data_IF_289466548619
#
_entry.id   IF_289466548619
#
_cell.length_a   1.000
_cell.length_b   1.000
_cell.length_c   1.000
_cell.angle_alpha   90.00
_cell.angle_beta   90.00
_cell.angle_gamma   90.00
#
_symmetry.space_group_name_H-M   'P 1'
#
loop_
_entity.id
_entity.type
_entity.pdbx_description
1 polymer ?
#
# COMPACT_ATOMS: atom_id res chain seq x y z
N UNK A 1 7.47 20.99 -7.98
CA UNK A 1 6.42 20.71 -8.02
C UNK A 1 5.45 20.97 -9.23
N UNK A 2 4.41 21.08 -9.85
CA UNK A 2 4.03 21.01 -11.49
C UNK A 2 4.45 22.97 -11.90
N UNK A 3 5.12 23.25 -12.54
CA UNK A 3 5.03 24.33 -13.08
C UNK A 3 4.30 25.06 -13.48
N UNK A 4 2.75 24.55 -13.89
CA UNK A 4 1.74 25.10 -14.15
C UNK A 4 0.91 24.06 -14.38
N UNK A 5 0.33 23.65 -12.16
CA UNK A 5 -0.69 23.25 -11.98
C UNK A 5 -2.41 23.25 -12.98
N UNK A 6 -2.73 24.23 -13.37
CA UNK A 6 -4.10 24.34 -14.49
C UNK A 6 -3.76 23.97 -15.18
N UNK A 7 -2.41 23.54 -16.17
CA UNK A 7 -2.65 22.72 -17.08
C UNK A 7 -2.40 21.36 -16.96
N UNK A 8 -1.44 21.09 -16.34
CA UNK A 8 -1.05 19.67 -15.79
C UNK A 8 -2.41 18.75 -15.46
N UNK A 9 -2.67 19.25 -14.53
CA UNK A 9 -3.95 18.59 -13.37
C UNK A 9 -5.36 18.72 -13.70
N UNK A 10 -5.75 19.21 -15.23
CA UNK A 10 -7.02 19.27 -15.27
C UNK A 10 -7.26 18.46 -16.59
N UNK A 11 -8.21 17.66 -16.83
CA UNK A 11 -9.11 16.89 -17.52
C UNK A 11 -8.79 17.34 -19.14
N UNK A 12 -9.76 18.58 -18.89
CA UNK A 12 -10.76 19.79 -19.89
C UNK A 12 -10.11 20.84 -20.22
N UNK A 13 -10.28 21.60 -21.09
CA UNK A 13 -10.14 22.97 -20.92
C UNK A 13 -11.43 23.48 -20.36
N UNK A 14 -11.27 24.18 -19.22
CA UNK A 14 -12.19 24.86 -18.82
C UNK A 14 -13.23 26.05 -19.66
N UNK A 15 -14.07 24.84 -19.34
CA UNK A 15 -15.54 25.75 -20.30
C UNK A 15 -16.12 27.34 -19.27
N UNK A 16 -17.22 28.04 -20.10
CA UNK A 16 -17.87 29.43 -19.45
C UNK A 16 -18.14 29.30 -17.20
N UNK A 17 -18.26 27.57 -17.31
CA UNK A 17 -18.98 27.10 -16.18
C UNK A 17 -17.92 26.39 -15.02
N UNK A 18 -16.70 26.60 -15.27
CA UNK A 18 -15.76 26.03 -15.00
C UNK A 18 -15.56 26.18 -13.48
N UNK A 19 -16.31 27.12 -12.86
CA UNK A 19 -16.32 27.78 -11.38
C UNK A 19 -17.90 27.57 -11.69
N UNK A 20 -17.90 27.23 -9.97
CA UNK A 20 -19.45 27.49 -9.32
C UNK A 20 -20.07 29.36 -9.11
N UNK A 21 -19.89 29.62 -10.67
CA UNK A 21 -20.71 31.14 -10.90
C UNK A 21 -19.48 32.31 -10.71
N UNK A 22 -18.52 31.81 -11.40
CA UNK A 22 -17.48 33.06 -11.36
C UNK A 22 -16.97 32.78 -13.18
N UNK A 23 -16.25 33.63 -13.95
CA UNK A 23 -16.27 34.02 -15.11
C UNK A 23 -14.23 32.98 -15.34
N UNK A 24 -14.65 32.12 -15.72
CA UNK A 24 -13.49 31.17 -15.12
C UNK A 24 -12.39 30.87 -16.31
N UNK A 25 -12.15 31.42 -17.66
CA UNK A 25 -11.61 31.61 -18.73
C UNK A 25 -9.80 31.16 -18.07
N UNK A 26 -9.44 29.85 -17.94
CA UNK A 26 -8.27 29.23 -17.49
C UNK A 26 -7.77 29.04 -18.93
N UNK A 27 -6.94 29.70 -19.55
CA UNK A 27 -6.66 29.39 -21.30
C UNK A 27 -5.62 28.45 -21.12
N UNK A 28 -4.59 28.14 -20.35
CA UNK A 28 -3.96 26.46 -20.17
C UNK A 28 -4.21 25.71 -19.59
N UNK A 29 -5.72 25.08 -19.26
CA UNK A 29 -5.91 23.78 -18.64
C UNK A 29 -6.47 23.23 -20.14
N UNK A 30 -6.58 21.54 -19.29
CA UNK A 30 -7.09 20.68 -20.04
C UNK A 30 -5.82 19.74 -20.87
N UNK A 31 -4.62 19.49 -19.95
CA UNK A 31 -3.57 19.25 -20.54
C UNK A 31 -2.90 17.65 -19.51
N UNK A 32 -3.82 17.45 -18.68
CA UNK A 32 -4.01 15.95 -17.70
C UNK A 32 -3.75 15.07 -19.14
N UNK A 33 -4.06 14.49 -20.32
CA UNK A 33 -3.69 13.67 -21.38
C UNK A 33 -2.38 13.56 -21.35
N UNK A 34 -1.53 14.51 -21.33
CA UNK A 34 -0.31 15.14 -21.67
C UNK A 34 0.62 14.66 -20.77
N UNK A 35 0.00 15.19 -19.25
CA UNK A 35 0.94 15.51 -18.42
C UNK A 35 1.07 13.66 -17.97
N UNK A 36 -0.29 12.49 -17.82
CA UNK A 36 -0.33 11.41 -17.69
C UNK A 36 0.08 10.67 -18.70
N UNK A 37 0.90 11.43 -20.05
CA UNK A 37 1.82 10.57 -20.70
C UNK A 37 3.11 10.87 -20.50
N UNK A 38 3.17 11.76 -20.35
CA UNK A 38 4.53 12.06 -19.60
C UNK A 38 4.94 11.20 -18.46
N UNK A 39 4.05 10.89 -17.11
CA UNK A 39 4.52 10.12 -16.48
C UNK A 39 4.66 8.79 -16.97
N UNK A 40 3.91 8.48 -17.49
CA UNK A 40 3.83 6.99 -18.22
C UNK A 40 5.19 6.63 -18.81
N UNK A 41 5.86 7.51 -19.77
CA UNK A 41 6.75 7.44 -20.55
C UNK A 41 8.05 8.15 -19.89
N UNK A 42 7.75 8.77 -19.45
CA UNK A 42 9.36 9.71 -18.99
C UNK A 42 9.35 9.51 -17.76
N UNK A 43 8.97 10.14 -16.79
CA UNK A 43 8.91 10.18 -14.90
C UNK A 43 9.12 8.38 -14.84
N UNK A 44 8.29 7.92 -15.19
CA UNK A 44 8.34 6.44 -14.60
C UNK A 44 9.35 5.58 -14.59
N UNK A 45 9.58 5.64 -15.95
CA UNK A 45 11.03 5.37 -17.05
C UNK A 45 11.96 5.43 -16.32
N UNK A 46 12.36 6.72 -16.25
CA UNK A 46 13.15 7.13 -15.97
C UNK A 46 13.82 7.17 -14.12
N UNK A 47 12.73 7.18 -13.60
CA UNK A 47 13.01 6.57 -11.81
C UNK A 47 13.31 5.24 -11.80
N UNK A 48 12.48 4.20 -13.01
CA UNK A 48 12.81 2.75 -12.51
C UNK A 48 13.89 2.48 -13.23
N UNK A 49 14.66 3.15 -14.26
CA UNK A 49 16.44 2.90 -14.73
C UNK A 49 17.11 3.72 -13.94
N UNK A 50 16.83 4.10 -13.05
CA UNK A 50 17.77 5.04 -12.00
C UNK A 50 17.63 4.62 -10.87
N UNK A 51 16.34 4.17 -9.99
CA UNK A 51 16.56 3.83 -8.66
C UNK A 51 15.96 2.36 -8.31
N UNK A 52 16.33 1.34 -7.21
CA UNK A 52 15.78 -0.10 -7.08
C UNK A 52 14.56 0.32 -6.78
N UNK A 53 13.02 0.38 -7.61
CA UNK A 53 11.96 0.17 -7.36
C UNK A 53 11.34 -1.00 -7.02
N UNK A 54 9.83 -0.99 -6.65
CA UNK A 54 8.94 -1.98 -6.62
C UNK A 54 8.30 -1.46 -7.62
N UNK A 55 7.36 -2.76 -8.11
CA UNK A 55 5.94 -2.62 -9.04
C UNK A 55 4.87 -1.91 -8.88
N UNK A 56 4.71 -1.46 -7.22
CA UNK A 56 3.24 -1.20 -6.25
C UNK A 56 4.13 0.33 -6.69
N UNK A 57 2.55 1.09 -7.78
CA UNK A 57 2.50 2.15 -7.75
C UNK A 57 1.72 2.95 -7.13
N UNK A 58 1.72 4.15 -6.45
CA UNK A 58 0.44 4.82 -5.65
C UNK A 58 0.48 6.29 -6.43
N UNK A 59 -0.70 7.12 -6.63
CA UNK A 59 -1.18 8.19 -7.06
C UNK A 59 -1.51 8.42 -5.82
N UNK A 60 -0.89 9.83 -5.37
CA UNK A 60 -1.84 10.50 -4.72
C UNK A 60 -1.74 11.76 -5.13
N UNK A 61 -3.12 12.47 -4.65
CA UNK A 61 -3.68 13.60 -5.77
C UNK A 61 -4.30 14.90 -4.31
N UNK A 62 -4.19 16.23 -4.46
CA UNK A 62 -4.79 16.62 -3.48
C UNK A 62 -5.57 17.86 -4.80
N UNK A 63 -6.83 18.68 -4.37
CA UNK A 63 -7.78 19.38 -5.12
C UNK A 63 -7.47 19.48 -6.47
N UNK A 64 -6.43 20.00 -7.46
CA UNK A 64 -6.48 20.04 -8.97
C UNK A 64 -5.88 18.48 -9.16
N UNK A 65 -4.92 18.04 -8.15
CA UNK A 65 -4.24 16.42 -8.26
C UNK A 65 -5.13 15.99 -8.01
N UNK A 66 -6.13 15.75 -7.15
CA UNK A 66 -7.42 14.45 -7.01
C UNK A 66 -8.12 14.70 -8.02
N UNK A 67 -8.41 15.54 -8.40
CA UNK A 67 -8.81 15.54 -10.34
C UNK A 67 -8.00 14.88 -10.99
N UNK A 68 -6.91 15.47 -10.97
CA UNK A 68 -5.93 14.47 -12.35
C UNK A 68 -5.98 12.94 -11.44
N UNK A 69 -6.03 12.70 -10.32
CA UNK A 69 -5.72 11.03 -10.11
C UNK A 69 -7.45 10.46 -9.91
N UNK A 70 -7.88 11.17 -10.34
CA UNK A 70 -9.74 10.62 -10.55
C UNK A 70 -9.36 10.35 -12.34
N UNK A 71 -8.85 11.58 -12.86
CA UNK A 71 -8.88 11.04 -14.53
C UNK A 71 -7.77 9.82 -14.31
N UNK A 72 -6.47 9.85 -13.97
CA UNK A 72 -5.58 9.17 -14.17
C UNK A 72 -6.32 7.29 -14.06
N UNK A 73 -7.11 7.18 -12.85
CA UNK A 73 -7.85 6.34 -12.52
C UNK A 73 -8.67 5.64 -13.98
N UNK A 74 -9.57 6.65 -14.33
CA UNK A 74 -10.88 5.68 -15.49
C UNK A 74 -9.23 5.93 -16.65
N UNK A 75 -8.59 6.67 -17.10
CA UNK A 75 -8.37 6.71 -18.19
C UNK A 75 -6.57 5.83 -18.43
N UNK A 76 -5.81 5.78 -17.62
CA UNK A 76 -4.73 4.87 -17.16
C UNK A 76 -4.76 3.38 -15.90
N UNK A 77 -5.84 2.66 -16.04
CA UNK A 77 -6.00 2.31 -14.55
C UNK A 77 -4.59 1.24 -14.41
N UNK A 78 -4.11 1.22 -15.61
CA UNK A 78 -2.84 -0.32 -15.06
C UNK A 78 -1.60 0.61 -14.88
N UNK A 79 -1.67 1.58 -15.00
CA UNK A 79 -0.44 3.02 -14.18
C UNK A 79 -0.29 2.90 -12.98
N UNK A 80 -1.34 2.84 -12.40
CA UNK A 80 -0.98 2.63 -10.92
C UNK A 80 -1.86 1.64 -10.17
N UNK A 81 -1.08 0.55 -9.01
CA UNK A 81 -2.09 0.42 -8.02
C UNK A 81 -3.01 0.26 -7.35
N UNK A 82 -2.95 1.53 -7.09
CA UNK A 82 -3.51 2.98 -5.55
C UNK A 82 -3.39 3.92 -6.16
N UNK A 83 -4.71 4.62 -5.38
CA UNK A 83 -4.87 5.74 -5.35
C UNK A 83 -5.48 6.65 -3.77
N UNK A 84 -4.71 7.78 -3.59
CA UNK A 84 -5.48 8.32 -2.90
C UNK A 84 -5.81 9.73 -3.32
N UNK A 85 -7.29 9.91 -3.17
CA UNK A 85 -7.45 11.04 -3.61
C UNK A 85 -8.01 12.22 -2.69
N UNK A 86 -7.61 13.47 -2.61
CA UNK A 86 -8.07 14.30 -1.36
C UNK A 86 -8.83 15.51 -1.85
N UNK A 87 -9.90 15.90 -1.44
CA UNK A 87 -10.63 16.97 -1.46
C UNK A 87 -10.57 17.08 -3.30
N UNK A 88 -11.22 16.20 -4.07
CA UNK A 88 -10.63 16.18 -5.59
C UNK A 88 -11.80 17.16 -6.40
N UNK A 89 -11.08 18.26 -7.03
CA UNK A 89 -11.66 19.50 -7.46
C UNK A 89 -13.16 18.77 -8.60
N UNK A 90 -13.98 18.01 -8.02
CA UNK A 90 -14.66 17.13 -8.91
C UNK A 90 -15.99 18.77 -9.98
N UNK A 91 -15.74 19.70 -9.30
CA UNK A 91 -16.89 20.70 -9.99
C UNK A 91 -17.04 20.95 -11.36
N UNK A 92 -15.33 20.69 -11.53
CA UNK A 92 -14.72 21.09 -13.13
C UNK A 92 -15.62 20.68 -14.07
N UNK A 93 -15.81 21.10 -14.91
CA UNK A 93 -16.62 21.22 -16.11
C UNK A 93 -17.94 20.55 -16.00
N UNK A 94 -18.69 21.54 -15.22
CA UNK A 94 -19.80 20.45 -14.64
C UNK A 94 -19.88 19.16 -14.04
N UNK A 95 -18.93 18.82 -13.49
CA UNK A 95 -19.00 17.28 -12.69
C UNK A 95 -18.50 16.18 -14.04
N UNK A 96 -17.56 16.61 -15.36
CA UNK A 96 -17.31 16.00 -15.95
C UNK A 96 -16.67 14.20 -15.54
N UNK A 97 -15.89 14.68 -14.52
CA UNK A 97 -15.75 13.44 -14.07
C UNK A 97 -16.75 11.98 -13.58
N UNK A 98 -17.21 13.10 -12.65
CA UNK A 98 -18.71 12.17 -12.38
C UNK A 98 -19.80 11.58 -13.44
N UNK A 99 -19.58 12.41 -14.60
CA UNK A 99 -20.18 11.63 -15.71
C UNK A 99 -19.36 10.61 -16.22
N UNK A 100 -18.32 10.64 -16.84
CA UNK A 100 -17.27 9.70 -16.87
C UNK A 100 -16.90 8.44 -16.10
N UNK A 101 -17.45 8.53 -15.16
CA UNK A 101 -17.08 7.70 -14.02
C UNK A 101 -18.29 6.40 -14.38
N UNK A 102 -19.78 6.76 -14.69
CA UNK A 102 -20.71 6.23 -15.04
C UNK A 102 -20.42 5.05 -16.08
N UNK A 103 -19.95 5.53 -17.01
CA UNK A 103 -19.32 4.73 -18.12
C UNK A 103 -18.31 3.85 -17.71
N UNK A 104 -17.15 4.53 -16.82
CA UNK A 104 -16.00 3.65 -16.80
C UNK A 104 -16.35 2.78 -15.62
N UNK A 105 -16.99 2.82 -14.54
CA UNK A 105 -17.78 1.68 -13.63
C UNK A 105 -18.40 0.88 -14.31
N UNK A 106 -19.39 1.03 -15.57
CA UNK A 106 -20.44 -0.07 -16.00
C UNK A 106 -19.71 -0.64 -16.66
N UNK A 107 -18.85 -0.43 -17.69
CA UNK A 107 -17.99 -1.08 -18.67
C UNK A 107 -16.56 -1.64 -18.31
N UNK A 108 -16.37 -1.29 -16.61
CA UNK A 108 -15.26 -2.19 -15.93
C UNK A 108 -15.59 -3.14 -14.81
N UNK A 109 -16.23 -4.08 -15.05
CA UNK A 109 -16.77 -4.76 -13.71
C UNK A 109 -15.98 -5.62 -12.63
N UNK A 110 -14.56 -5.28 -13.11
CA UNK A 110 -13.75 -5.80 -12.36
C UNK A 110 -12.37 -4.84 -12.27
N UNK A 111 -12.32 -4.31 -11.68
CA UNK A 111 -10.62 -3.30 -11.07
C UNK A 111 -9.55 -3.46 -9.68
N UNK A 112 -8.77 -4.56 -9.79
CA UNK A 112 -8.11 -4.35 -9.38
C UNK A 112 -7.13 -3.20 -8.94
N UNK A 113 -8.18 -2.99 -7.36
CA UNK A 113 -6.84 -1.18 -7.33
C UNK A 113 -7.78 -1.14 -5.70
N UNK A 114 -6.34 -0.26 -5.09
CA UNK A 114 -6.77 0.36 -3.50
C UNK A 114 -7.20 1.85 -4.07
N UNK A 115 -8.43 2.63 -3.61
CA UNK A 115 -8.22 3.60 -4.05
C UNK A 115 -9.11 4.08 -2.45
N UNK A 116 -8.34 5.41 -1.87
CA UNK A 116 -9.07 6.36 -0.81
C UNK A 116 -9.78 7.57 -1.42
N UNK A 117 -10.82 7.77 -0.96
CA UNK A 117 -11.29 9.53 -1.16
C UNK A 117 -11.76 10.30 0.11
N UNK A 118 -11.18 11.16 -0.05
CA UNK A 118 -11.49 12.29 1.51
C UNK A 118 -11.50 13.74 1.24
N UNK A 119 -12.67 14.35 2.14
CA UNK A 119 -12.36 15.46 2.05
C UNK A 119 -12.34 16.09 3.60
N UNK A 120 -11.96 17.13 3.84
CA UNK A 120 -11.71 17.72 4.93
C UNK A 120 -13.63 17.83 6.01
N UNK A 121 -13.90 18.13 7.13
CA UNK A 121 -15.17 18.40 7.30
C UNK A 121 -15.78 19.95 7.01
N UNK A 122 -14.97 20.79 7.30
CA UNK A 122 -15.11 22.03 6.86
C UNK A 122 -15.30 22.29 5.68
N UNK A 123 -14.46 21.47 4.75
CA UNK A 123 -15.10 21.85 3.15
C UNK A 123 -16.00 22.01 2.52
N UNK A 124 -15.98 23.31 1.56
CA UNK A 124 -17.02 23.59 1.01
C UNK A 124 -17.99 22.80 0.50
N UNK A 125 -19.67 23.11 0.98
CA UNK A 125 -20.48 22.30 0.97
C UNK A 125 -21.03 22.05 -0.73
N UNK A 126 -20.38 22.64 -1.90
CA UNK A 126 -20.21 22.11 -3.07
C UNK A 126 -19.07 20.45 -2.97
N UNK A 127 -17.95 20.66 -2.59
CA UNK A 127 -16.97 19.90 -3.11
C UNK A 127 -17.34 19.02 -2.09
N UNK A 128 -17.76 18.69 -0.79
CA UNK A 128 -18.47 17.71 -0.40
C UNK A 128 -19.68 16.48 -1.28
N UNK A 129 -20.29 17.70 -1.54
CA UNK A 129 -21.20 17.18 -2.30
C UNK A 129 -21.09 16.15 -4.17
N UNK A 130 -19.87 16.81 -4.18
CA UNK A 130 -19.74 16.39 -5.79
C UNK A 130 -18.79 15.06 -5.69
N UNK A 131 -18.05 14.72 -4.66
CA UNK A 131 -17.31 13.70 -3.77
C UNK A 131 -18.67 12.79 -3.87
N UNK A 132 -19.56 12.98 -2.98
CA UNK A 132 -20.48 12.06 -2.32
C UNK A 132 -21.18 11.99 -3.74
N UNK A 133 -21.51 12.47 -4.95
CA UNK A 133 -22.01 11.78 -6.21
C UNK A 133 -21.45 11.17 -6.90
N UNK A 134 -19.91 11.41 -7.27
CA UNK A 134 -18.76 10.41 -7.64
C UNK A 134 -18.59 9.50 -6.52
N UNK A 135 -18.99 9.25 -5.23
CA UNK A 135 -18.96 8.25 -4.77
C UNK A 135 -20.29 7.41 -5.12
N UNK A 136 -20.82 7.53 -4.79
CA UNK A 136 -22.87 6.63 -5.11
C UNK A 136 -22.31 6.02 -6.58
N UNK A 137 -21.92 6.75 -7.52
CA UNK A 137 -21.67 5.92 -8.98
C UNK A 137 -20.62 4.82 -8.52
N UNK A 138 -19.40 4.99 -7.79
CA UNK A 138 -18.48 3.73 -7.42
C UNK A 138 -20.06 2.63 -6.80
N UNK A 139 -20.71 2.72 -5.54
CA UNK A 139 -21.57 2.18 -4.89
C UNK A 139 -22.61 1.47 -5.84
N UNK A 140 -22.99 1.78 -6.59
CA UNK A 140 -24.16 1.62 -7.67
C UNK A 140 -23.91 0.41 -8.76
N UNK A 141 -22.30 0.25 -8.87
CA UNK A 141 -21.33 -0.29 -9.60
C UNK A 141 -20.28 -0.77 -9.64
N UNK A 142 -20.12 -1.04 -8.11
CA UNK A 142 -18.72 -1.43 -7.75
C UNK A 142 -17.86 -2.72 -7.79
N UNK A 143 -16.98 -2.17 -9.15
CA UNK A 143 -16.19 -3.62 -9.64
C UNK A 143 -15.70 -4.67 -8.34
N UNK A 144 -15.65 -5.90 -9.28
CA UNK A 144 -15.15 -6.97 -8.61
C UNK A 144 -13.47 -6.57 -8.19
N UNK A 145 -13.18 -6.92 -6.91
CA UNK A 145 -11.79 -6.72 -6.47
C UNK A 145 -11.29 -4.68 -6.38
N UNK A 146 -12.20 -4.48 -6.56
CA UNK A 146 -12.32 -3.17 -5.97
C UNK A 146 -12.35 -2.53 -4.53
N UNK A 147 -10.86 -2.35 -3.76
CA UNK A 147 -10.77 -2.10 -2.67
C UNK A 147 -11.19 -0.53 -2.41
N UNK A 148 -12.17 0.28 -2.05
CA UNK A 148 -11.81 1.89 -1.82
C UNK A 148 -13.05 1.71 -0.53
N UNK A 149 -12.44 2.96 0.14
CA UNK A 149 -12.97 3.95 1.12
C UNK A 149 -13.56 4.88 0.65
N UNK A 150 -14.41 5.82 1.11
CA UNK A 150 -14.93 7.09 1.39
C UNK A 150 -14.96 7.75 2.51
N UNK A 151 -14.19 8.60 3.17
CA UNK A 151 -13.91 9.37 4.55
C UNK A 151 -14.15 10.81 4.47
N UNK A 152 -15.09 10.95 5.45
CA UNK A 152 -15.11 12.86 5.77
C UNK A 152 -14.05 12.73 7.01
N UNK A 153 -13.00 14.03 7.06
CA UNK A 153 -12.45 14.30 8.03
C UNK A 153 -13.35 14.75 9.41
N UNK A 154 -13.97 15.08 10.48
CA UNK A 154 -14.63 15.30 11.22
C UNK A 154 -13.83 16.63 11.85
N UNK A 155 -14.31 17.62 12.11
CA UNK A 155 -14.45 19.02 12.86
C UNK A 155 -13.77 20.36 11.86
N UNK A 156 -12.63 20.83 11.76
CA UNK A 156 -12.72 22.37 11.24
C UNK A 156 -11.51 21.64 10.36
N UNK A 157 -11.34 20.99 10.22
CA UNK A 157 -10.25 20.12 8.71
C UNK A 157 -10.81 21.15 7.56
N UNK A 158 -10.15 22.18 6.66
CA UNK A 158 -10.66 22.93 5.85
C UNK A 158 -9.53 22.12 5.01
N UNK A 159 -9.82 23.18 3.19
CA UNK A 159 -9.54 21.90 1.87
C UNK A 159 -8.30 21.70 2.15
N UNK A 160 -7.21 22.94 2.50
CA UNK A 160 -6.15 22.56 2.93
C UNK A 160 -5.01 21.66 3.69
N UNK A 161 -5.93 22.23 4.86
CA UNK A 161 -5.96 21.65 6.38
C UNK A 161 -6.07 19.92 6.60
N UNK A 162 -7.29 19.51 6.02
CA UNK A 162 -7.35 17.81 5.69
C UNK A 162 -6.47 17.26 4.87
N UNK A 163 -5.12 17.34 3.97
CA UNK A 163 -4.60 16.92 3.17
C UNK A 163 -3.69 15.65 3.82
N UNK A 164 -3.13 16.18 5.06
CA UNK A 164 -2.38 15.40 6.45
C UNK A 164 -2.80 14.35 6.67
N UNK A 165 -4.36 14.43 7.07
CA UNK A 165 -4.99 13.41 7.53
C UNK A 165 -5.42 12.32 7.01
N UNK A 166 -6.27 12.92 5.92
CA UNK A 166 -6.37 12.39 4.30
C UNK A 166 -5.49 11.51 3.71
N UNK A 167 -3.78 11.95 3.77
CA UNK A 167 -2.47 11.62 3.28
C UNK A 167 -2.28 10.32 4.44
N UNK A 168 -2.38 10.23 6.05
CA UNK A 168 -2.39 9.70 6.67
C UNK A 168 -3.26 8.29 6.84
N UNK A 169 -4.45 8.88 6.63
CA UNK A 169 -5.72 7.44 6.20
C UNK A 169 -5.95 6.73 5.50
N UNK A 170 -5.51 7.82 4.08
CA UNK A 170 -5.27 7.05 2.80
C UNK A 170 -4.28 5.79 3.13
N UNK A 171 -2.88 6.44 3.36
CA UNK A 171 -1.22 5.28 3.48
C UNK A 171 -2.07 3.87 4.49
N UNK A 172 -2.93 3.95 5.43
CA UNK A 172 -2.96 2.88 6.02
C UNK A 172 -4.10 2.62 5.58
N UNK A 173 -4.81 2.95 5.17
CA UNK A 173 -6.10 1.88 3.96
C UNK A 173 -4.90 1.32 3.05
N UNK A 174 -4.19 2.04 1.84
CA UNK A 174 -3.70 1.54 1.08
C UNK A 174 -2.79 0.06 1.68
N UNK A 175 -2.21 0.26 2.36
CA UNK A 175 -1.43 -0.55 2.99
C UNK A 175 -1.57 -1.49 4.04
N UNK A 176 -3.60 -1.38 4.11
CA UNK A 176 -3.96 -2.28 5.25
C UNK A 176 -3.49 -3.54 5.28
N UNK A 177 -3.55 -4.40 3.97
CA UNK A 177 -3.19 -5.78 3.30
C UNK A 177 -2.09 -6.04 3.86
N UNK A 178 -1.05 -5.27 3.83
CA UNK A 178 -0.04 -5.77 4.45
C UNK A 178 0.52 -6.00 6.05
N UNK A 179 -0.79 -5.76 6.44
CA UNK A 179 -0.62 -6.30 7.91
C UNK A 179 -1.72 -7.51 8.05
N UNK A 180 -1.43 -8.46 8.54
CA UNK A 180 -1.68 -9.59 9.16
C UNK A 180 -2.95 -9.75 9.38
N UNK A 181 -4.03 -10.28 8.84
CA UNK A 181 -5.61 -10.36 9.35
C UNK A 181 -6.22 -10.85 10.77
N UNK A 182 -6.80 -10.36 11.45
CA UNK A 182 -7.23 -11.20 12.44
C UNK A 182 -7.27 -12.49 12.40
N UNK A 183 -7.91 -13.02 11.11
CA UNK A 183 -8.67 -14.44 10.62
C UNK A 183 -7.06 -14.98 10.50
N UNK A 184 -6.17 -14.74 10.24
CA UNK A 184 -4.84 -15.88 10.01
C UNK A 184 -4.23 -15.52 11.21
N UNK A 185 -4.45 -14.94 12.16
CA UNK A 185 -4.16 -14.71 13.86
C UNK A 185 -4.73 -15.79 14.72
N UNK A 186 -6.04 -16.16 14.36
CA UNK A 186 -7.43 -16.98 14.49
C UNK A 186 -7.37 -17.87 14.39
N UNK A 187 -7.05 -18.51 13.05
CA UNK A 187 -7.06 -19.72 12.31
C UNK A 187 -6.41 -20.19 11.12
N UNK A 188 -4.95 -20.23 11.89
CA UNK A 188 -4.01 -20.20 11.49
C UNK A 188 -3.14 -21.28 11.09
N UNK A 189 -3.21 -22.11 9.68
CA UNK A 189 -2.67 -22.33 8.59
C UNK A 189 -1.20 -22.41 7.60
N UNK A 190 -0.21 -23.33 8.07
CA UNK A 190 1.08 -22.77 7.42
C UNK A 190 0.39 -22.55 6.20
N UNK A 191 -0.71 -23.12 5.14
CA UNK A 191 -0.64 -22.85 3.63
C UNK A 191 -1.67 -21.05 3.42
N UNK A 192 -1.96 -21.19 4.85
CA UNK A 192 -2.80 -19.78 4.32
C UNK A 192 -1.89 -18.73 4.58
N UNK A 193 -1.05 -18.97 5.51
CA UNK A 193 -0.04 -18.00 6.09
C UNK A 193 0.77 -17.84 4.60
N UNK A 194 1.80 -18.97 3.96
CA UNK A 194 2.75 -19.16 2.98
C UNK A 194 1.67 -18.30 1.79
N UNK A 195 0.56 -18.84 1.71
CA UNK A 195 0.19 -18.39 0.52
C UNK A 195 -0.28 -16.73 0.44
N UNK A 196 -0.54 -15.94 2.06
CA UNK A 196 -0.70 -14.51 2.06
C UNK A 196 0.92 -14.11 2.02
N UNK A 197 2.09 -14.74 2.32
CA UNK A 197 2.93 -14.01 1.98
C UNK A 197 3.61 -13.65 0.79
N UNK A 198 3.35 -14.75 -0.24
CA UNK A 198 3.54 -14.90 -1.41
C UNK A 198 2.60 -13.66 -2.12
N UNK A 199 1.21 -13.89 -1.92
CA UNK A 199 0.33 -12.47 -2.84
C UNK A 199 0.89 -11.46 -2.04
N UNK A 200 1.61 -10.91 -1.15
CA UNK A 200 2.33 -9.81 -0.92
C UNK A 200 3.40 -9.53 -1.55
N UNK A 201 4.48 -10.61 -2.04
CA UNK A 201 5.43 -10.31 -2.55
C UNK A 201 5.24 -10.35 -3.97
N UNK A 202 4.31 -10.54 -4.47
CA UNK A 202 3.38 -10.91 -6.14
C UNK A 202 2.87 -9.23 -6.23
N UNK A 203 2.22 -8.70 -5.42
CA UNK A 203 1.52 -7.29 -5.15
C UNK A 203 2.44 -6.26 -4.81
N UNK A 204 3.72 -6.43 -4.09
CA UNK A 204 4.10 -5.10 -3.61
C UNK A 204 5.63 -5.93 -4.03
N UNK A 205 6.13 -6.63 -4.05
CA UNK A 205 7.61 -6.71 -4.85
C UNK A 205 7.81 -7.64 -4.05
N UNK A 206 8.99 -8.40 -4.55
CA UNK A 206 9.92 -9.71 -3.57
C UNK A 206 10.62 -9.26 -2.34
N UNK A 207 10.47 -7.91 -2.22
CA UNK A 207 11.18 -7.52 -0.78
C UNK A 207 9.81 -7.55 0.34
N UNK A 208 8.55 -7.79 -0.22
CA UNK A 208 7.30 -7.20 0.76
C UNK A 208 7.26 -7.99 1.96
N UNK A 209 6.90 -7.23 2.88
CA UNK A 209 7.07 -8.17 4.07
C UNK A 209 5.96 -7.39 5.21
N UNK A 210 5.35 -8.18 5.89
CA UNK A 210 4.76 -7.99 6.82
C UNK A 210 5.65 -6.90 8.12
N UNK A 211 4.70 -6.12 9.22
CA UNK A 211 5.62 -5.56 10.06
C UNK A 211 6.26 -6.78 10.97
N UNK A 212 7.16 -6.49 11.68
CA UNK A 212 8.08 -7.13 12.58
C UNK A 212 7.12 -8.09 13.63
N UNK A 213 6.03 -7.01 14.29
CA UNK A 213 5.06 -6.96 15.10
C UNK A 213 4.09 -8.00 14.75
N UNK A 214 3.69 -8.03 13.50
CA UNK A 214 2.95 -8.99 12.71
C UNK A 214 3.19 -10.46 13.29
N UNK A 215 4.53 -10.75 12.45
CA UNK A 215 5.57 -12.27 12.58
C UNK A 215 5.35 -12.67 13.87
N UNK A 216 5.95 -11.79 14.93
CA UNK A 216 5.58 -12.09 16.33
C UNK A 216 4.78 -12.26 17.21
N UNK A 217 3.99 -11.82 17.01
CA UNK A 217 1.75 -11.52 17.32
C UNK A 217 1.84 -13.11 16.67
N UNK A 218 1.51 -13.65 15.67
CA UNK A 218 1.44 -14.55 15.05
C UNK A 218 2.36 -16.04 15.98
N UNK A 219 3.51 -16.15 15.97
CA UNK A 219 4.53 -16.60 16.42
C UNK A 219 4.34 -16.95 17.75
N UNK A 220 3.57 -16.05 18.87
CA UNK A 220 3.11 -16.28 20.24
C UNK A 220 1.85 -16.91 20.40
N UNK A 221 0.39 -16.42 19.52
CA UNK A 221 -0.47 -17.23 19.73
C UNK A 221 -0.35 -18.72 19.29
N UNK A 222 0.90 -19.43 18.46
CA UNK A 222 1.43 -20.47 17.94
C UNK A 222 2.22 -21.55 18.74
N UNK A 223 2.87 -20.55 19.61
CA UNK A 223 3.82 -21.40 21.31
C UNK A 223 3.11 -21.32 22.04
N UNK A 224 1.77 -20.78 22.15
CA UNK A 224 0.72 -20.80 23.62
C UNK A 224 -0.13 -21.58 23.12
N UNK A 225 -0.40 -21.93 21.93
CA UNK A 225 -1.07 -23.61 21.46
C UNK A 225 -0.23 -24.61 21.08
N UNK A 226 1.04 -24.28 21.51
CA UNK A 226 1.81 -25.52 21.65
C UNK A 226 2.27 -26.16 20.10
N UNK A 227 1.68 -25.59 19.11
CA UNK A 227 2.40 -25.21 17.87
C UNK A 227 3.56 -25.26 17.90
N UNK A 228 4.23 -25.51 18.11
CA UNK A 228 5.94 -25.34 17.42
C UNK A 228 6.34 -25.40 15.69
N UNK A 229 5.68 -26.44 15.10
CA UNK A 229 5.63 -26.12 13.89
C UNK A 229 5.24 -26.00 12.74
N UNK A 230 4.35 -24.90 13.47
CA UNK A 230 3.62 -23.86 12.98
C UNK A 230 4.58 -22.45 12.97
N UNK A 231 5.30 -22.13 14.37
CA UNK A 231 5.78 -21.02 14.74
C UNK A 231 7.32 -21.47 14.00
N UNK A 232 7.62 -22.56 13.56
CA UNK A 232 8.86 -22.46 12.95
C UNK A 232 8.91 -21.95 11.35
N UNK A 233 7.40 -22.38 10.83
CA UNK A 233 7.16 -22.22 9.64
C UNK A 233 7.03 -20.10 9.17
N UNK A 234 6.55 -19.76 10.54
CA UNK A 234 6.91 -18.09 10.63
C UNK A 234 7.75 -17.82 10.54
N UNK A 235 8.50 -18.08 11.62
CA UNK A 235 9.78 -17.96 12.35
C UNK A 235 10.98 -18.04 10.95
N UNK A 236 10.94 -18.82 10.31
CA UNK A 236 11.74 -19.24 8.70
C UNK A 236 11.28 -18.10 7.82
N UNK A 237 10.00 -17.53 7.95
CA UNK A 237 9.90 -16.25 7.03
C UNK A 237 9.78 -14.98 7.49
N UNK A 238 10.05 -14.36 8.96
CA UNK A 238 10.43 -13.63 9.99
C UNK A 238 11.54 -13.19 9.33
N UNK A 239 12.81 -14.42 9.21
CA UNK A 239 13.99 -14.55 9.50
C UNK A 239 14.71 -14.14 8.12
N UNK A 240 13.83 -14.59 6.74
CA UNK A 240 13.91 -14.03 5.59
C UNK A 240 13.82 -12.53 5.25
N UNK A 241 12.38 -12.50 5.93
CA UNK A 241 11.99 -10.91 6.16
C UNK A 241 12.43 -9.88 6.52
N UNK A 242 13.36 -10.31 7.55
CA UNK A 242 14.29 -9.09 8.42
C UNK A 242 15.65 -10.07 8.89
N UNK A 243 16.51 -10.30 7.41
CA UNK A 243 17.50 -10.86 7.78
C UNK A 243 18.66 -10.25 8.80
N UNK A 244 18.67 -8.88 9.23
CA UNK A 244 19.25 -8.32 10.35
C UNK A 244 18.89 -8.90 11.45
N UNK A 245 17.85 -9.10 12.08
CA UNK A 245 17.09 -9.03 13.49
C UNK A 245 17.48 -10.40 13.78
N UNK A 246 18.54 -10.77 14.34
CA UNK A 246 18.89 -11.83 14.78
C UNK A 246 18.64 -12.39 15.68
N UNK A 247 17.84 -11.87 16.58
CA UNK A 247 16.87 -12.72 17.60
C UNK A 247 15.72 -13.78 17.16
N UNK A 248 15.26 -13.47 15.50
CA UNK A 248 14.78 -14.58 15.05
C UNK A 248 15.17 -15.75 14.43
N UNK A 249 16.53 -15.85 13.76
CA UNK A 249 17.43 -16.67 13.91
C UNK A 249 17.82 -17.55 15.06
N UNK A 250 18.00 -16.88 16.19
CA UNK A 250 18.40 -17.42 17.77
C UNK A 250 17.45 -18.94 17.98
N UNK A 251 15.94 -17.61 17.70
CA UNK A 251 14.88 -18.83 18.52
C UNK A 251 14.35 -19.81 17.64
N UNK A 252 14.84 -19.58 16.16
CA UNK A 252 14.28 -20.55 14.75
C UNK A 252 15.06 -22.18 15.42
N UNK A 253 16.71 -20.94 15.31
CA UNK A 253 17.25 -22.24 15.90
C UNK A 253 16.99 -23.35 17.38
N UNK A 254 16.91 -22.77 18.06
CA UNK A 254 16.19 -23.23 19.75
C UNK A 254 15.00 -24.32 19.38
N UNK A 255 14.28 -23.96 18.31
CA UNK A 255 12.64 -24.48 18.20
C UNK A 255 12.81 -25.75 17.47
N UNK A 256 13.88 -25.49 16.71
CA UNK A 256 14.59 -26.64 15.59
C UNK A 256 14.67 -27.56 16.55
N UNK A 257 15.79 -27.64 17.82
CA UNK A 257 16.34 -28.17 18.54
C UNK A 257 15.09 -29.48 19.69
N UNK A 258 14.14 -27.89 19.91
CA UNK A 258 12.79 -28.22 20.44
C UNK A 258 12.20 -29.69 19.72
N UNK A 259 12.25 -29.39 18.66
CA UNK A 259 11.15 -30.24 17.51
C UNK A 259 12.25 -31.54 17.04
N UNK A 260 13.81 -31.71 17.56
CA UNK A 260 14.60 -32.55 16.86
C UNK A 260 14.95 -32.97 15.55
N UNK A 261 14.64 -31.38 15.12
CA UNK A 261 15.72 -30.96 13.87
C UNK A 261 16.93 -30.38 14.31
N UNK A 262 17.50 -31.43 14.16
CA UNK A 262 19.72 -30.76 15.08
C UNK A 262 20.05 -30.69 13.75
N UNK A 263 19.75 -30.67 12.91
CA UNK A 263 20.71 -30.75 11.41
C UNK A 263 20.27 -28.98 11.27
N UNK A 264 18.65 -28.98 10.98
CA UNK A 264 18.40 -27.33 10.56
C UNK A 264 18.67 -26.13 12.07
N UNK A 265 18.48 -26.67 13.51
CA UNK A 265 19.29 -26.15 14.33
C UNK A 265 21.10 -25.41 13.81
N UNK A 266 21.44 -26.78 13.71
CA UNK A 266 23.35 -26.19 13.61
C UNK A 266 23.30 -25.29 11.97
N UNK A 267 22.48 -25.38 10.78
CA UNK A 267 22.36 -24.54 10.11
C UNK A 267 22.21 -22.73 10.68
N UNK A 268 21.02 -23.16 11.07
CA UNK A 268 20.70 -21.71 11.50
C UNK A 268 21.38 -20.98 12.08
N UNK A 269 22.09 -21.99 13.45
CA UNK A 269 23.13 -21.05 13.98
C UNK A 269 24.36 -20.40 13.37
N UNK A 270 24.55 -21.40 12.77
CA UNK A 270 26.07 -20.67 11.40
C UNK A 270 25.43 -20.02 10.56
N UNK A 271 23.62 -19.65 10.01
CA UNK A 271 23.64 -18.38 9.31
C UNK A 271 23.40 -16.73 10.35
N UNK A 272 22.84 -17.22 12.06
CA UNK A 272 23.39 -16.58 12.82
C UNK A 272 24.96 -15.81 12.99
N UNK A 273 25.79 -17.02 12.76
CA UNK A 273 27.38 -16.10 13.13
C UNK A 273 27.55 -14.88 11.91
N UNK A 274 26.82 -15.81 10.56
CA UNK A 274 27.59 -14.68 9.16
C UNK A 274 26.36 -13.49 9.82
N UNK A 275 25.26 -13.92 10.33
CA UNK A 275 24.94 -12.08 10.56
C UNK A 275 25.45 -11.59 11.46
N UNK A 276 25.79 -11.90 12.77
CA UNK A 276 26.55 -11.71 13.76
C UNK A 276 27.57 -10.65 13.37
N UNK A 277 28.90 -11.24 12.71
CA UNK A 277 30.34 -10.98 12.03
C UNK A 277 29.47 -9.92 10.96
N UNK A 278 28.43 -10.05 10.42
CA UNK A 278 28.47 -8.83 9.07
C UNK A 278 27.78 -7.45 10.31
N UNK A 279 27.00 -7.51 11.42
CA UNK A 279 26.26 -6.53 12.11
C UNK A 279 27.18 -5.82 13.53
N UNK A 280 28.61 -6.82 13.53
CA UNK A 280 29.85 -6.87 14.32
C UNK A 280 29.09 -6.97 16.25
N UNK A 281 28.02 -7.72 16.31
CA UNK A 281 27.15 -8.00 17.49
C UNK A 281 27.99 -8.87 18.30
N UNK A 282 28.86 -9.64 18.33
CA UNK A 282 29.89 -10.37 19.32
C UNK A 282 29.22 -11.46 19.55
N UNK A 283 28.00 -12.14 19.09
CA UNK A 283 27.68 -13.62 19.22
C UNK A 283 28.39 -14.75 18.65
N UNK A 284 29.23 -15.08 18.10
CA UNK A 284 29.77 -15.84 17.24
C UNK A 284 30.51 -17.42 18.05
N UNK A 285 30.75 -16.79 18.99
CA UNK A 285 31.15 -17.84 20.14
C UNK A 285 30.12 -18.61 20.99
N UNK A 286 29.62 -17.90 21.12
CA UNK A 286 27.97 -17.81 21.50
C UNK A 286 27.22 -19.51 20.70
N UNK A 287 27.20 -18.98 19.63
CA UNK A 287 26.27 -19.78 19.10
C UNK A 287 27.33 -20.86 18.14
N UNK A 288 28.62 -20.55 18.28
CA UNK A 288 29.72 -21.67 17.77
C UNK A 288 30.08 -23.15 18.91
N UNK A 289 29.58 -22.51 20.24
CA UNK A 289 29.02 -23.42 21.28
C UNK A 289 28.41 -24.29 21.19
N UNK A 290 27.46 -23.55 20.98
CA UNK A 290 26.11 -24.10 20.56
C UNK A 290 26.11 -25.07 19.69
N UNK A 291 26.38 -25.11 18.65
CA UNK A 291 26.65 -25.72 17.30
C UNK A 291 27.60 -27.07 17.59
N UNK A 292 28.63 -27.09 18.96
CA UNK A 292 29.22 -28.08 18.88
C UNK A 292 28.54 -28.87 20.09
N UNK A 293 27.86 -28.21 21.15
CA UNK A 293 27.25 -29.47 21.80
C UNK A 293 25.85 -29.84 20.84
N UNK A 294 25.24 -29.30 19.89
CA UNK A 294 24.40 -30.11 18.96
C UNK A 294 24.96 -31.32 18.61
N UNK A 295 26.13 -31.03 17.85
CA UNK A 295 26.85 -32.48 16.89
C UNK A 295 27.25 -34.32 17.98
N UNK A 296 27.08 -33.27 19.12
CA UNK A 296 27.28 -34.41 20.28
C UNK A 296 25.90 -35.13 20.39
N UNK A 297 25.06 -35.00 20.17
CA UNK A 297 23.55 -35.49 20.33
C UNK A 297 22.83 -35.98 19.10
#
# INVERSE_FOLDING_TARGET
ESLDRARDLTPSKAGEDAYAGANTDIPQSGGAPDFLQFLEKELITFVESNFRTHPYRLLEGHSFGGLFSTYALMNKPALFDAFIIQAPALWWNKEEMTGQAKEFFNSNRSLDKAVYFGTGGEEGWGMRQELARYVDVIKQRTPKNFRWKHEEIPGDEAHDDSRLLLNYYGLKFVFSDLKASEDLQKNYSDEAFLKGEQQLREKYGQNARRPAADYVGIIIELLNAENNLGAITVYKRAAEAYPKYIQFLNTLATLYEKTNQIDKSIETYRSAIVVSKKLKLGNEEGYQKEIERLKKI
#
